data_IF_499472405634
#
_entry.id   IF_499472405634
#
_cell.length_a   1.000
_cell.length_b   1.000
_cell.length_c   1.000
_cell.angle_alpha   90.00
_cell.angle_beta   90.00
_cell.angle_gamma   90.00
#
_symmetry.space_group_name_H-M   'P 1'
#
loop_
_entity.id
_entity.type
_entity.pdbx_description
1 polymer ?
#
# COMPACT_ATOMS: atom_id res chain seq x y z
N UNK A 1 -41.93 10.39 29.44
CA UNK A 1 -41.34 11.64 29.11
C UNK A 1 -40.73 11.43 27.64
N UNK A 2 -41.24 11.15 26.62
CA UNK A 2 -40.39 11.72 25.18
C UNK A 2 -39.03 11.18 25.24
N UNK A 3 -38.71 10.22 24.03
CA UNK A 3 -39.18 10.28 22.54
C UNK A 3 -37.82 11.16 22.28
N UNK A 4 -36.47 11.45 22.15
CA UNK A 4 -35.92 11.76 21.30
C UNK A 4 -34.84 11.10 20.49
N UNK A 5 -35.66 10.46 19.46
CA UNK A 5 -34.65 10.06 18.37
C UNK A 5 -35.43 9.88 17.57
N UNK A 6 -35.29 11.16 16.61
CA UNK A 6 -35.72 11.17 14.97
C UNK A 6 -35.58 12.55 14.44
N UNK A 7 -34.61 12.22 13.94
CA UNK A 7 -33.66 13.64 13.03
C UNK A 7 -32.56 13.18 11.94
N UNK A 8 -32.79 11.90 11.59
CA UNK A 8 -32.05 10.93 10.73
C UNK A 8 -32.82 11.46 9.22
N UNK A 9 -31.42 11.83 8.65
CA UNK A 9 -31.97 11.96 7.12
C UNK A 9 -31.66 10.61 6.09
N UNK A 10 -30.85 10.01 7.01
CA UNK A 10 -30.83 8.24 6.49
C UNK A 10 -31.93 7.55 6.71
N UNK A 11 -32.96 7.95 5.48
CA UNK A 11 -33.94 6.86 5.86
C UNK A 11 -34.01 5.56 5.89
N UNK A 12 -32.91 4.98 4.75
CA UNK A 12 -32.09 3.66 4.84
C UNK A 12 -31.46 3.09 4.23
N UNK A 13 -30.29 2.43 5.18
CA UNK A 13 -29.14 2.19 4.95
C UNK A 13 -28.83 0.58 4.27
N UNK A 14 -29.20 -0.27 3.29
CA UNK A 14 -29.25 -1.67 2.53
C UNK A 14 -27.66 -2.44 3.53
N UNK A 15 -28.03 -3.47 4.06
CA UNK A 15 -27.78 -4.65 4.81
C UNK A 15 -26.39 -4.67 3.67
N UNK A 16 -25.50 -3.86 4.42
CA UNK A 16 -23.63 -4.84 3.60
C UNK A 16 -23.28 -5.88 3.99
N UNK A 17 -23.18 -6.90 3.16
CA UNK A 17 -21.93 -7.98 3.72
C UNK A 17 -20.44 -7.61 3.86
N UNK A 18 -20.73 -7.70 4.84
CA UNK A 18 -18.82 -7.40 4.91
C UNK A 18 -17.93 -7.98 4.30
N UNK A 19 -18.01 -9.40 4.39
CA UNK A 19 -17.42 -10.16 4.28
C UNK A 19 -16.46 -9.97 2.84
N UNK A 20 -17.12 -9.30 1.78
CA UNK A 20 -16.68 -8.73 0.26
C UNK A 20 -16.08 -7.70 0.37
N UNK A 21 -15.53 -7.53 1.82
CA UNK A 21 -14.23 -6.49 1.83
C UNK A 21 -13.04 -7.02 2.11
N UNK A 22 -12.97 -8.59 2.50
CA UNK A 22 -11.64 -9.28 3.26
C UNK A 22 -10.62 -8.55 2.39
N UNK A 23 -10.52 -8.95 0.87
CA UNK A 23 -9.29 -8.79 0.68
C UNK A 23 -9.00 -7.36 0.44
N UNK A 24 -10.12 -6.01 0.21
CA UNK A 24 -9.64 -4.46 0.19
C UNK A 24 -8.92 -4.53 1.29
N UNK A 25 -9.24 -4.97 2.38
CA UNK A 25 -9.31 -4.78 3.57
C UNK A 25 -7.46 -5.63 4.12
N UNK A 26 -7.52 -6.59 3.75
CA UNK A 26 -5.55 -7.13 3.81
C UNK A 26 -4.86 -6.17 2.71
N UNK A 27 -5.21 -5.47 1.32
CA UNK A 27 -4.31 -4.75 0.73
C UNK A 27 -4.44 -3.56 1.24
N UNK A 28 -4.98 -2.82 1.91
CA UNK A 28 -5.58 -1.60 2.44
C UNK A 28 -4.31 -1.54 4.11
N UNK A 29 -5.09 -2.84 4.64
CA UNK A 29 -3.98 -3.48 5.45
C UNK A 29 -2.58 -3.09 5.39
N UNK A 30 -2.06 -3.38 4.53
CA UNK A 30 -0.59 -3.51 4.07
C UNK A 30 -0.16 -1.75 3.61
N UNK A 31 -1.23 -1.28 3.36
CA UNK A 31 -0.72 -0.11 2.64
C UNK A 31 -0.85 1.03 3.94
N UNK A 32 -1.31 0.60 5.08
CA UNK A 32 -1.34 1.58 6.05
C UNK A 32 -0.40 1.78 7.36
N UNK A 33 1.28 1.59 6.48
CA UNK A 33 2.33 1.52 7.03
C UNK A 33 2.98 2.63 6.74
N UNK A 34 3.89 3.65 7.40
CA UNK A 34 4.14 4.73 6.62
C UNK A 34 5.39 4.56 6.48
N UNK A 35 6.26 3.57 6.58
CA UNK A 35 7.47 3.30 5.11
C UNK A 35 7.03 2.41 4.49
N UNK A 36 5.80 1.77 4.38
CA UNK A 36 5.58 0.91 3.01
C UNK A 36 5.05 1.96 2.02
N UNK A 37 4.27 2.97 2.39
CA UNK A 37 3.88 4.11 1.66
C UNK A 37 5.04 4.53 1.24
N UNK A 38 5.86 5.65 2.23
CA UNK A 38 7.33 6.02 1.73
C UNK A 38 8.16 5.04 0.52
N UNK A 39 8.10 3.86 0.87
CA UNK A 39 8.85 2.61 -0.19
C UNK A 39 7.87 2.70 -1.69
N UNK A 40 6.63 3.23 -1.39
CA UNK A 40 5.78 2.71 -2.87
C UNK A 40 5.95 4.28 -3.69
N UNK A 41 6.13 5.65 -2.49
CA UNK A 41 6.21 6.77 -3.45
C UNK A 41 7.67 6.87 -3.94
N UNK A 42 8.85 6.48 -3.43
CA UNK A 42 9.53 6.36 -3.82
C UNK A 42 9.98 5.02 -5.37
N UNK A 43 9.24 4.57 -4.81
CA UNK A 43 9.22 3.62 -6.28
C UNK A 43 8.58 4.28 -7.14
N UNK A 44 7.51 4.75 -7.31
CA UNK A 44 6.64 5.64 -8.04
C UNK A 44 7.32 6.47 -9.32
N UNK A 45 8.18 7.10 -7.92
CA UNK A 45 9.37 8.56 -8.67
C UNK A 45 10.33 7.78 -9.51
N UNK A 46 10.94 6.52 -8.81
CA UNK A 46 12.32 6.52 -9.99
C UNK A 46 11.70 4.98 -10.53
N UNK A 47 10.78 4.35 -10.79
CA UNK A 47 9.95 2.92 -11.48
C UNK A 47 10.77 2.09 -10.75
N UNK A 48 12.17 2.04 -10.66
CA UNK A 48 12.36 0.69 -9.57
C UNK A 48 13.66 1.19 -8.56
N UNK A 49 13.51 0.41 -7.40
CA UNK A 49 14.52 0.89 -6.60
C UNK A 49 14.96 -0.45 -5.73
N UNK A 50 16.33 -0.39 -4.89
CA UNK A 50 17.14 -1.16 -4.26
C UNK A 50 16.62 -0.92 -3.15
N UNK A 51 16.58 -2.30 -1.81
CA UNK A 51 16.85 -2.33 -0.55
C UNK A 51 18.15 -1.07 0.03
N UNK A 52 18.62 -1.78 -0.60
CA UNK A 52 20.34 -0.46 -0.34
C UNK A 52 20.07 1.15 -0.48
N UNK A 53 19.21 1.45 -1.41
CA UNK A 53 19.15 3.25 -1.81
C UNK A 53 17.75 3.41 -0.58
N UNK A 54 16.57 2.74 -0.68
CA UNK A 54 15.93 2.82 0.37
C UNK A 54 16.36 3.00 2.00
N UNK A 55 17.49 1.95 2.14
CA UNK A 55 17.93 2.40 3.30
C UNK A 55 18.65 3.45 3.71
N UNK A 56 19.19 3.52 2.49
CA UNK A 56 19.50 5.44 2.26
C UNK A 56 18.83 6.32 2.70
N UNK A 57 18.05 6.30 1.65
CA UNK A 57 16.33 7.01 2.09
C UNK A 57 15.66 7.47 3.09
N UNK A 58 14.96 6.22 3.81
CA UNK A 58 14.60 6.29 4.50
C UNK A 58 15.20 6.40 6.13
N UNK A 59 16.57 6.12 5.90
CA UNK A 59 17.40 6.18 7.45
C UNK A 59 17.38 4.48 8.11
N UNK A 60 16.72 3.80 7.87
CA UNK A 60 16.30 2.40 8.63
C UNK A 60 17.48 1.42 7.97
N UNK A 61 17.15 0.45 8.96
CA UNK A 61 18.53 -1.02 8.62
C UNK A 61 17.80 -1.54 7.74
N UNK A 62 18.61 -2.12 6.49
CA UNK A 62 18.36 -2.64 5.82
C UNK A 62 17.17 -4.08 5.85
N UNK A 63 17.65 -4.78 6.75
CA UNK A 63 16.69 -6.02 7.31
C UNK A 63 15.38 -5.26 7.32
N UNK A 64 15.34 -4.02 8.09
CA UNK A 64 13.73 -3.82 8.11
C UNK A 64 13.12 -3.61 7.07
N UNK A 65 14.08 -2.27 6.05
CA UNK A 65 13.65 -2.39 4.47
C UNK A 65 13.21 -3.53 3.83
N UNK A 66 13.68 -4.56 4.06
CA UNK A 66 13.10 -6.29 3.50
C UNK A 66 12.51 -6.34 3.69
N UNK A 67 12.03 -6.45 4.96
CA UNK A 67 11.15 -7.18 5.61
C UNK A 67 9.83 -6.32 4.87
N UNK A 68 9.66 -4.99 4.96
CA UNK A 68 8.86 -4.04 4.06
C UNK A 68 8.76 -4.39 2.67
N UNK A 69 9.32 -4.47 2.13
CA UNK A 69 9.41 -4.82 0.43
C UNK A 69 8.73 -6.66 0.46
N UNK A 70 9.26 -7.30 1.25
CA UNK A 70 8.80 -8.60 1.19
C UNK A 70 7.02 -8.70 1.68
N UNK A 71 6.58 -7.52 3.15
CA UNK A 71 5.18 -7.58 2.72
C UNK A 71 4.36 -7.18 1.46
N UNK A 72 5.07 -5.90 1.36
CA UNK A 72 4.55 -5.22 -0.05
C UNK A 72 4.30 -6.16 -1.35
N UNK A 73 5.52 -7.24 -1.54
CA UNK A 73 5.62 -7.84 -2.59
C UNK A 73 4.71 -9.06 -2.65
N UNK A 74 4.26 -9.84 -1.47
CA UNK A 74 3.29 -10.57 -1.09
C UNK A 74 2.29 -10.04 -0.98
N UNK A 75 2.03 -9.35 -0.88
CA UNK A 75 0.40 -8.39 -0.86
C UNK A 75 0.19 -8.23 -2.42
N UNK A 76 1.07 -8.76 -3.34
CA UNK A 76 1.00 -8.64 -4.66
C UNK A 76 1.34 -6.91 -5.22
N UNK A 77 1.85 -5.98 -4.07
CA UNK A 77 2.09 -4.79 -5.07
C UNK A 77 3.23 -4.57 -6.05
N UNK A 78 3.97 -4.99 -5.45
CA UNK A 78 5.23 -5.19 -6.29
C UNK A 78 5.52 -6.15 -7.20
N UNK A 79 6.65 -6.25 -8.17
CA UNK A 79 7.11 -7.06 -8.91
C UNK A 79 9.20 -7.24 -8.55
N UNK A 80 9.56 -8.18 -8.33
CA UNK A 80 10.43 -7.81 -8.29
C UNK A 80 11.64 -8.39 -9.58
N UNK A 81 13.04 -8.17 -10.03
CA UNK A 81 13.93 -8.51 -10.43
C UNK A 81 15.24 -8.78 -10.23
N UNK A 82 15.42 -9.69 -10.68
CA UNK A 82 16.84 -9.90 -9.28
C UNK A 82 18.28 -9.76 -10.80
N UNK A 83 19.26 -9.30 -10.40
CA UNK A 83 20.30 -8.39 -11.58
C UNK A 83 21.50 -8.86 -10.67
N UNK A 84 22.69 -10.14 -10.54
CA UNK A 84 23.23 -10.60 -10.05
C UNK A 84 23.49 -10.15 -8.62
N UNK A 85 24.01 -8.99 -8.49
CA UNK A 85 23.99 -8.56 -6.83
C UNK A 85 22.78 -7.90 -6.29
N UNK A 86 21.93 -7.58 -6.68
CA UNK A 86 21.00 -6.63 -6.47
C UNK A 86 19.17 -7.35 -6.64
N UNK A 87 18.47 -6.90 -6.07
CA UNK A 87 17.11 -6.94 -6.04
C UNK A 87 16.68 -5.72 -6.36
N UNK A 88 15.80 -5.36 -7.13
CA UNK A 88 15.08 -4.56 -7.34
C UNK A 88 13.36 -4.47 -7.60
N UNK A 89 12.90 -3.68 -7.12
CA UNK A 89 11.95 -4.16 -7.21
C UNK A 89 10.67 -2.73 -7.38
N UNK A 90 10.14 -2.92 -8.48
CA UNK A 90 9.02 -1.84 -8.93
C UNK A 90 7.29 -2.09 -8.64
N UNK A 91 7.14 -1.37 -8.50
CA UNK A 91 5.12 -1.35 -8.59
C UNK A 91 5.01 -2.14 -10.06
N UNK A 92 3.59 -2.99 -9.71
CA UNK A 92 3.06 -4.01 -10.67
C UNK A 92 2.70 -2.78 -11.45
N UNK A 93 2.14 -3.23 -13.14
CA UNK A 93 1.70 -1.98 -14.14
C UNK A 93 0.04 -2.05 -13.68
N UNK A 94 -0.36 -2.94 -13.42
CA UNK A 94 -1.62 -2.65 -12.83
C UNK A 94 -1.96 -1.69 -11.89
N UNK A 95 -0.70 -0.97 -10.72
CA UNK A 95 -1.31 0.11 -10.43
C UNK A 95 -0.42 1.21 -10.35
N UNK A 96 0.11 0.94 -11.42
CA UNK A 96 0.86 2.51 -12.09
C UNK A 96 0.32 3.53 -12.08
N UNK A 97 -0.87 3.40 -13.07
CA UNK A 97 -1.85 4.66 -12.96
C UNK A 97 -2.01 5.40 -11.99
N UNK A 98 -1.21 4.68 -10.33
CA UNK A 98 -1.83 5.83 -9.19
C UNK A 98 -0.84 7.44 -9.27
N UNK A 99 -0.19 7.57 -10.63
CA UNK A 99 0.81 8.14 -10.71
C UNK A 99 0.71 9.42 -12.00
N UNK A 100 -0.63 9.07 -12.86
CA UNK A 100 -1.09 9.82 -13.94
C UNK A 100 -1.48 11.24 -13.38
N UNK A 101 -1.77 11.95 -12.30
CA UNK A 101 -2.10 13.11 -11.89
C UNK A 101 -1.15 13.84 -10.77
N UNK A 102 -0.09 13.43 -11.31
CA UNK A 102 0.72 14.66 -10.59
C UNK A 102 2.01 14.95 -11.38
N UNK A 103 1.43 15.86 -12.36
CA UNK A 103 2.04 16.99 -12.98
C UNK A 103 1.97 18.21 -12.51
#
# INVERSE_FOLDING_TARGET
MTEETDACEVKSIEPVDIDQFEKLGEVLGVLSNKTRLAIITIALEHGSVCACRLQESLGLPQPTVTVHLQKLYSAGLLRKREAWRYTYYSIKEEYGTLTEGRT
#
